data_IF_910755006821
#
_entry.id   IF_910755006821
#
_cell.length_a   1.000
_cell.length_b   1.000
_cell.length_c   1.000
_cell.angle_alpha   90.00
_cell.angle_beta   90.00
_cell.angle_gamma   90.00
#
_symmetry.space_group_name_H-M   'P 1'
#
loop_
_entity.id
_entity.type
_entity.pdbx_description
1 polymer ?
#
# COMPACT_ATOMS: atom_id res chain seq x y z
N UNK A 1 11.62 -35.80 -41.61
CA UNK A 1 12.56 -34.45 -40.89
C UNK A 1 11.85 -33.49 -40.30
N UNK A 2 10.36 -33.08 -40.78
CA UNK A 2 9.69 -32.20 -40.34
C UNK A 2 8.90 -32.84 -38.80
N UNK A 3 8.88 -33.78 -38.66
CA UNK A 3 8.31 -34.68 -36.53
C UNK A 3 9.22 -34.21 -36.15
N UNK A 4 10.47 -34.41 -36.35
CA UNK A 4 11.78 -34.25 -35.55
C UNK A 4 11.69 -32.33 -35.00
N UNK A 5 11.88 -31.91 -35.89
CA UNK A 5 11.86 -29.96 -35.75
C UNK A 5 10.43 -29.62 -34.73
N UNK A 6 9.72 -30.57 -35.03
CA UNK A 6 8.48 -30.11 -33.76
C UNK A 6 8.58 -30.50 -32.86
N UNK A 7 9.01 -31.75 -32.40
CA UNK A 7 9.44 -32.08 -30.87
C UNK A 7 10.43 -31.17 -30.06
N UNK A 8 11.45 -30.86 -30.97
CA UNK A 8 12.55 -30.48 -30.47
C UNK A 8 11.91 -28.93 -30.39
N UNK A 9 11.26 -28.13 -31.27
CA UNK A 9 10.83 -27.11 -31.14
C UNK A 9 9.52 -27.01 -29.41
N UNK A 10 9.16 -27.74 -29.30
CA UNK A 10 7.96 -28.04 -28.39
C UNK A 10 8.89 -28.25 -27.27
N UNK A 11 9.45 -28.82 -26.64
CA UNK A 11 10.84 -29.48 -25.73
C UNK A 11 11.66 -27.61 -25.30
N UNK A 12 11.86 -27.13 -26.43
CA UNK A 12 12.77 -25.61 -26.05
C UNK A 12 11.63 -25.16 -25.60
N UNK A 13 10.37 -24.68 -26.04
CA UNK A 13 9.22 -24.19 -25.27
C UNK A 13 8.80 -24.67 -23.88
N UNK A 14 8.72 -25.79 -23.59
CA UNK A 14 8.37 -26.37 -22.27
C UNK A 14 9.62 -26.02 -21.80
N UNK A 15 11.00 -26.16 -21.79
CA UNK A 15 11.82 -25.58 -20.64
C UNK A 15 12.25 -23.93 -20.74
N UNK A 16 11.88 -23.51 -21.17
CA UNK A 16 11.94 -21.88 -21.10
C UNK A 16 10.46 -21.42 -20.38
N UNK A 17 9.47 -22.43 -20.28
CA UNK A 17 8.60 -21.57 -19.16
C UNK A 17 8.69 -22.79 -18.00
N UNK A 18 9.48 -23.50 -17.47
CA UNK A 18 9.55 -24.15 -16.41
C UNK A 18 11.32 -22.98 -15.58
N UNK A 19 11.64 -22.67 -16.71
CA UNK A 19 13.05 -21.77 -15.71
C UNK A 19 12.55 -20.53 -15.58
N UNK A 20 11.48 -19.90 -16.11
CA UNK A 20 11.17 -18.60 -16.23
C UNK A 20 9.89 -18.74 -14.26
N UNK A 21 9.44 -19.67 -14.20
CA UNK A 21 8.57 -20.33 -12.89
C UNK A 21 9.57 -20.74 -12.01
N UNK A 22 11.24 -20.84 -12.47
CA UNK A 22 11.87 -20.91 -11.32
C UNK A 22 12.33 -19.60 -11.13
N UNK A 23 12.32 -18.66 -11.48
CA UNK A 23 12.73 -17.17 -11.35
C UNK A 23 11.97 -17.00 -10.64
N UNK A 24 10.82 -16.64 -10.36
CA UNK A 24 9.86 -16.24 -9.31
C UNK A 24 9.94 -17.05 -8.27
N UNK A 25 10.17 -18.76 -7.78
CA UNK A 25 11.06 -19.43 -7.04
C UNK A 25 12.07 -18.85 -6.00
N UNK A 26 12.93 -18.60 -7.08
CA UNK A 26 14.16 -18.02 -7.12
C UNK A 26 14.07 -16.81 -5.76
N UNK A 27 13.34 -16.05 -6.61
CA UNK A 27 13.41 -14.87 -5.97
C UNK A 27 12.17 -14.64 -4.56
N UNK A 28 11.50 -15.90 -4.36
CA UNK A 28 11.32 -16.27 -2.87
C UNK A 28 12.15 -16.82 -2.00
N UNK A 29 13.01 -17.71 -2.31
CA UNK A 29 14.39 -17.57 -1.61
C UNK A 29 14.87 -16.57 -1.10
N UNK A 30 15.40 -15.46 -2.16
CA UNK A 30 15.74 -14.32 -1.95
C UNK A 30 15.39 -13.38 -1.11
N UNK A 31 14.30 -13.42 -0.88
CA UNK A 31 13.54 -12.77 -0.14
C UNK A 31 13.65 -13.79 1.72
N UNK A 32 13.46 -14.80 1.26
CA UNK A 32 14.02 -15.38 2.69
C UNK A 32 15.37 -14.57 3.74
N UNK A 33 15.82 -15.01 2.58
CA UNK A 33 17.57 -14.52 2.87
C UNK A 33 17.59 -13.39 2.95
N UNK A 34 16.85 -12.64 2.75
CA UNK A 34 16.78 -10.61 2.52
C UNK A 34 17.42 -10.35 1.54
N UNK A 35 18.20 -11.07 0.53
CA UNK A 35 19.18 -10.73 -0.70
C UNK A 35 17.44 -10.25 -1.35
N UNK A 36 17.03 -8.58 -1.28
CA UNK A 36 16.32 -8.26 -1.69
C UNK A 36 16.74 -7.61 -3.31
N UNK A 37 18.15 -7.19 -3.67
CA UNK A 37 18.76 -6.83 -4.87
C UNK A 37 18.47 -8.26 -5.93
N UNK A 38 18.99 -9.24 -5.55
CA UNK A 38 18.88 -10.47 -5.97
C UNK A 38 17.43 -10.93 -6.25
N UNK A 39 16.27 -10.94 -5.65
CA UNK A 39 14.90 -10.91 -5.75
C UNK A 39 14.20 -10.23 -6.50
N UNK A 40 14.99 -9.07 -6.34
CA UNK A 40 14.37 -7.62 -7.48
C UNK A 40 14.63 -8.16 -8.74
N UNK A 41 16.09 -8.53 -9.31
CA UNK A 41 16.40 -9.00 -10.81
C UNK A 41 15.57 -10.30 -11.29
N UNK A 42 15.60 -11.33 -10.35
CA UNK A 42 14.82 -12.07 -10.94
C UNK A 42 13.64 -12.04 -10.90
N UNK A 43 12.43 -11.13 -9.95
CA UNK A 43 11.56 -10.72 -10.86
C UNK A 43 11.08 -9.97 -11.70
N UNK A 44 12.18 -8.84 -11.81
CA UNK A 44 11.97 -8.03 -12.79
C UNK A 44 12.41 -8.80 -14.13
N UNK A 45 13.06 -9.77 -14.43
CA UNK A 45 13.58 -10.61 -15.36
C UNK A 45 12.42 -11.72 -15.86
N UNK A 46 11.49 -12.00 -14.81
CA UNK A 46 10.16 -12.73 -14.76
C UNK A 46 9.00 -12.03 -15.28
N UNK A 47 8.65 -10.41 -15.00
CA UNK A 47 8.07 -9.70 -15.25
C UNK A 47 8.02 -9.23 -16.69
N UNK A 48 9.67 -9.27 -17.43
CA UNK A 48 9.34 -9.10 -19.14
C UNK A 48 9.39 -10.34 -19.79
N UNK A 49 9.02 -11.46 -19.48
CA UNK A 49 9.50 -12.61 -20.05
C UNK A 49 7.46 -12.73 -20.16
N UNK A 50 7.05 -12.93 -21.63
CA UNK A 50 5.78 -13.13 -22.21
C UNK A 50 4.97 -14.38 -21.57
N UNK A 51 5.67 -15.34 -20.66
CA UNK A 51 4.65 -16.63 -20.27
C UNK A 51 4.95 -16.53 -18.71
N UNK A 52 5.54 -15.67 -18.40
CA UNK A 52 5.57 -15.18 -16.41
C UNK A 52 5.42 -14.09 -16.38
N UNK A 53 4.80 -13.37 -17.05
CA UNK A 53 4.48 -11.68 -17.12
C UNK A 53 2.68 -11.85 -17.06
N UNK A 54 2.14 -12.65 -16.87
CA UNK A 54 0.60 -12.88 -16.99
C UNK A 54 0.14 -14.39 -15.98
N UNK A 55 1.55 -14.48 -15.23
CA UNK A 55 1.43 -15.45 -14.15
C UNK A 55 1.03 -14.58 -12.92
N UNK A 56 -0.09 -14.91 -12.53
CA UNK A 56 -0.28 -13.68 -11.31
C UNK A 56 0.51 -14.20 -9.47
N UNK A 57 1.01 -15.13 -9.86
CA UNK A 57 2.26 -15.63 -8.66
C UNK A 57 3.38 -14.85 -8.90
N UNK A 58 3.85 -13.92 -10.20
CA UNK A 58 4.83 -13.24 -10.29
C UNK A 58 4.65 -11.88 -9.50
N UNK A 59 3.36 -11.59 -9.42
CA UNK A 59 3.23 -10.15 -9.09
C UNK A 59 2.81 -10.31 -7.35
N UNK A 60 2.36 -11.36 -7.04
CA UNK A 60 2.28 -12.09 -5.83
C UNK A 60 3.58 -11.50 -4.77
N UNK A 61 4.80 -12.47 -5.54
CA UNK A 61 5.66 -12.63 -4.77
C UNK A 61 6.94 -10.82 -5.11
N UNK A 62 6.40 -10.11 -6.34
CA UNK A 62 7.02 -8.88 -6.29
C UNK A 62 6.06 -8.38 -5.02
N UNK A 63 4.84 -8.29 -4.59
CA UNK A 63 4.18 -7.68 -3.72
C UNK A 63 5.11 -7.91 -2.95
N UNK A 64 5.19 -9.13 -2.24
CA UNK A 64 5.78 -9.68 -0.77
C UNK A 64 7.65 -9.02 -0.67
N UNK A 65 8.53 -8.93 -1.93
CA UNK A 65 9.25 -8.55 -1.25
C UNK A 65 9.53 -7.47 -1.61
N UNK A 66 8.35 -6.15 -1.85
CA UNK A 66 8.10 -5.10 -1.41
C UNK A 66 8.22 -4.47 0.16
N UNK A 67 6.91 -5.57 0.63
CA UNK A 67 6.74 -5.43 1.84
C UNK A 67 7.87 -5.97 2.52
N UNK A 68 8.65 -7.12 2.20
CA UNK A 68 9.71 -7.67 3.23
C UNK A 68 11.07 -6.69 3.13
N UNK A 69 11.20 -6.09 2.15
CA UNK A 69 12.50 -5.30 2.25
C UNK A 69 11.68 -3.81 2.80
N UNK A 70 10.62 -3.51 2.80
CA UNK A 70 10.36 -2.10 3.63
C UNK A 70 10.33 -2.50 5.52
N UNK A 71 9.86 -3.71 5.56
CA UNK A 71 9.86 -4.18 6.86
C UNK A 71 11.48 -4.30 7.40
N UNK A 72 12.27 -4.82 6.56
CA UNK A 72 13.74 -5.01 6.66
C UNK A 72 13.73 -3.30 8.12
N UNK A 73 13.43 -2.24 7.61
CA UNK A 73 13.99 -1.31 8.07
C UNK A 73 15.44 -0.49 7.23
N UNK A 74 16.17 -1.37 6.38
CA UNK A 74 17.10 -1.28 5.65
C UNK A 74 17.30 -0.45 4.40
N UNK A 75 17.82 1.03 4.73
CA UNK A 75 17.60 2.18 3.90
C UNK A 75 17.86 1.75 2.29
N UNK A 76 18.55 0.99 1.39
CA UNK A 76 18.65 0.12 0.14
C UNK A 76 17.75 -0.22 -0.08
N UNK A 77 16.96 -1.67 1.10
CA UNK A 77 16.11 -2.12 0.12
C UNK A 77 14.61 -1.48 0.32
N UNK A 78 14.33 -0.43 1.27
CA UNK A 78 13.47 0.48 0.73
C UNK A 78 13.17 1.01 0.23
N UNK A 79 14.33 1.57 -0.87
CA UNK A 79 14.67 2.35 -2.23
C UNK A 79 14.61 1.71 -3.28
N UNK A 80 14.62 0.03 -3.29
CA UNK A 80 14.48 -1.07 -4.52
C UNK A 80 13.44 -0.47 -5.66
N UNK A 81 12.41 0.52 -4.73
CA UNK A 81 11.17 0.79 -6.07
C UNK A 81 11.43 2.57 -5.36
N UNK A 82 10.72 3.44 -5.99
CA UNK A 82 10.20 4.74 -5.53
C UNK A 82 9.44 4.56 -4.61
N UNK A 83 8.21 4.20 -4.72
CA UNK A 83 7.46 4.00 -3.68
C UNK A 83 7.17 2.58 -3.47
N UNK A 84 7.67 1.99 -2.47
CA UNK A 84 7.75 0.61 -2.05
C UNK A 84 6.97 -0.19 -1.85
N UNK A 85 5.58 0.72 -1.03
CA UNK A 85 4.41 -0.01 -0.44
C UNK A 85 3.28 0.16 -1.19
N UNK A 86 3.49 1.37 -1.79
CA UNK A 86 2.91 0.84 -3.51
C UNK A 86 2.75 0.43 -4.38
N UNK A 87 4.05 0.52 -4.76
CA UNK A 87 4.17 -1.10 -5.53
C UNK A 87 4.19 -1.75 -5.07
N UNK A 88 3.75 -2.47 -3.58
CA UNK A 88 3.19 -3.90 -3.08
C UNK A 88 1.83 -4.34 -3.50
N UNK A 89 1.43 -2.92 -3.38
CA UNK A 89 -0.48 -2.75 -3.00
C UNK A 89 -0.42 -3.50 -4.73
N UNK A 90 -0.30 -2.10 -5.88
CA UNK A 90 -0.35 -2.63 -7.38
C UNK A 90 -0.05 -3.58 -7.23
N UNK A 91 0.87 -4.71 -6.71
CA UNK A 91 1.37 -5.92 -7.44
C UNK A 91 0.48 -6.99 -6.81
N UNK A 92 -0.04 -6.71 -5.89
CA UNK A 92 -0.96 -7.81 -5.39
C UNK A 92 -2.14 -7.27 -5.84
N UNK A 93 -3.12 -6.18 -6.56
CA UNK A 93 -3.87 -6.15 -7.07
C UNK A 93 -4.26 -6.58 -8.38
N UNK A 94 -3.07 -6.46 -9.36
CA UNK A 94 -2.48 -6.92 -10.37
C UNK A 94 -1.86 -8.86 -10.35
N UNK A 95 -1.94 -9.19 -9.00
CA UNK A 95 -1.92 -10.51 -9.13
C UNK A 95 -3.31 -11.10 -9.11
N UNK A 96 -4.59 -10.44 -8.25
CA UNK A 96 -5.70 -10.65 -8.44
C UNK A 96 -6.66 -10.40 -9.80
N UNK A 97 -6.13 -9.36 -10.02
CA UNK A 97 -6.85 -9.27 -11.88
C UNK A 97 -6.16 -10.08 -12.38
N UNK A 98 -4.72 -10.93 -12.44
CA UNK A 98 -4.67 -11.86 -13.43
C UNK A 98 -5.31 -13.46 -13.13
N UNK A 99 -5.37 -13.59 -11.64
CA UNK A 99 -6.02 -14.66 -10.90
C UNK A 99 -6.91 -14.37 -9.82
N UNK A 100 -8.53 -14.72 -9.97
CA UNK A 100 -9.16 -14.15 -8.63
C UNK A 100 -8.97 -14.53 -7.09
N UNK A 101 -8.32 -16.12 -8.14
CA UNK A 101 -8.50 -17.18 -6.60
C UNK A 101 -7.28 -16.82 -5.73
N UNK A 102 -6.20 -15.53 -6.24
CA UNK A 102 -5.12 -15.12 -5.60
C UNK A 102 -5.81 -14.12 -4.58
N UNK A 103 -7.05 -13.50 -4.53
CA UNK A 103 -8.21 -12.91 -2.92
C UNK A 103 -7.99 -14.16 -1.66
N UNK A 104 -8.23 -15.70 -1.84
CA UNK A 104 -8.09 -16.35 -1.21
C UNK A 104 -6.73 -16.45 -0.38
N UNK A 105 -5.84 -16.20 -1.27
CA UNK A 105 -4.60 -16.44 -0.72
C UNK A 105 -4.09 -15.54 0.21
N UNK A 106 -4.31 -13.81 -0.58
CA UNK A 106 -4.24 -12.28 0.12
C UNK A 106 -4.83 -12.39 1.50
N UNK A 107 -6.29 -12.87 1.50
CA UNK A 107 -6.84 -13.04 3.10
C UNK A 107 -6.57 -13.89 3.93
N UNK A 108 -6.09 -15.06 3.39
CA UNK A 108 -5.66 -15.69 4.46
C UNK A 108 -4.35 -15.67 4.86
N UNK A 109 -3.29 -15.11 4.13
CA UNK A 109 -2.05 -15.05 4.26
C UNK A 109 -2.25 -13.17 5.01
N UNK A 110 -3.22 -12.68 5.31
CA UNK A 110 -3.35 -10.98 5.81
C UNK A 110 -2.61 -10.10 5.44
N UNK A 111 -2.14 -10.25 4.09
CA UNK A 111 -1.26 -9.62 3.75
C UNK A 111 -1.57 -7.93 3.73
N UNK A 112 -2.80 -7.93 3.16
CA UNK A 112 -3.11 -6.02 3.14
C UNK A 112 -3.36 -5.70 4.41
N UNK A 113 -3.68 -6.34 5.77
CA UNK A 113 -3.42 -6.15 7.07
C UNK A 113 -1.67 -5.80 7.79
N UNK A 114 -1.38 -6.50 6.45
CA UNK A 114 0.36 -6.19 6.91
C UNK A 114 0.66 -4.83 6.37
N UNK A 115 0.06 -4.50 5.19
CA UNK A 115 0.11 -3.20 3.83
C UNK A 115 -0.22 -2.47 4.72
N UNK A 116 -1.47 -1.97 5.55
CA UNK A 116 -1.98 -1.27 6.17
C UNK A 116 -1.36 -0.51 7.45
N UNK A 117 -0.43 -1.45 8.23
CA UNK A 117 0.30 -1.35 9.34
C UNK A 117 1.46 -0.75 8.60
N UNK A 118 2.19 -1.51 7.69
CA UNK A 118 3.23 -0.42 6.77
C UNK A 118 3.10 0.72 6.14
N UNK A 119 1.71 1.23 5.36
CA UNK A 119 1.70 2.48 5.55
C UNK A 119 1.68 3.80 7.07
N UNK A 120 0.69 2.59 7.86
CA UNK A 120 0.54 2.99 9.22
C UNK A 120 1.79 4.10 9.73
N UNK A 121 2.79 2.72 9.54
CA UNK A 121 4.10 2.77 10.35
C UNK A 121 5.07 4.11 9.60
N UNK A 122 4.96 3.75 8.05
CA UNK A 122 5.88 5.26 7.51
C UNK A 122 5.00 6.38 7.44
N UNK A 123 3.17 6.37 7.80
CA UNK A 123 3.36 7.94 7.80
C UNK A 123 4.07 7.90 9.28
N UNK A 124 4.17 7.66 10.42
CA UNK A 124 4.20 8.14 12.07
C UNK A 124 5.11 8.46 11.45
N UNK A 125 6.23 7.69 11.03
CA UNK A 125 8.00 7.95 10.85
C UNK A 125 7.89 9.36 10.38
N UNK A 126 7.24 9.52 8.71
CA UNK A 126 7.33 10.95 8.43
C UNK A 126 6.59 11.90 9.40
N UNK A 127 5.69 11.66 10.23
CA UNK A 127 4.89 12.83 11.06
C UNK A 127 6.34 13.32 12.12
N UNK A 128 6.65 12.47 12.44
CA UNK A 128 7.79 12.60 13.70
C UNK A 128 9.06 13.71 13.01
N UNK A 129 9.62 13.29 12.07
CA UNK A 129 10.36 13.99 10.91
C UNK A 129 9.71 15.43 10.36
N UNK A 130 8.61 15.75 10.86
CA UNK A 130 8.07 16.78 10.32
C UNK A 130 7.67 17.09 8.56
N UNK A 131 7.73 16.12 7.99
CA UNK A 131 7.43 15.48 6.65
C UNK A 131 5.91 15.21 6.37
N UNK A 132 4.90 16.87 6.98
CA UNK A 132 3.45 16.02 6.78
C UNK A 132 2.57 16.03 5.70
N UNK A 133 3.45 16.37 5.25
CA UNK A 133 2.82 15.93 3.49
C UNK A 133 2.85 14.71 2.89
N UNK A 134 4.05 14.44 3.21
CA UNK A 134 4.30 12.85 3.23
C UNK A 134 3.36 11.95 3.98
N UNK A 135 3.31 12.48 5.44
CA UNK A 135 2.69 11.69 6.36
C UNK A 135 1.23 11.55 5.77
N UNK A 136 0.65 12.34 5.37
CA UNK A 136 -0.67 12.51 4.52
C UNK A 136 -1.30 11.84 4.06
N UNK A 137 0.30 11.34 3.10
CA UNK A 137 -0.17 10.70 1.57
C UNK A 137 -0.01 9.29 2.40
N UNK A 138 0.63 9.06 3.18
CA UNK A 138 0.94 7.42 3.82
C UNK A 138 -0.12 7.13 4.71
N UNK A 139 -1.00 7.98 5.55
CA UNK A 139 -2.59 7.92 6.21
C UNK A 139 -3.59 7.49 5.17
N UNK A 140 -3.21 8.46 3.77
CA UNK A 140 -4.60 8.53 2.87
C UNK A 140 -4.18 6.80 2.08
N UNK A 141 -3.12 6.38 1.52
CA UNK A 141 -2.97 5.41 1.31
C UNK A 141 -3.09 3.75 2.63
N UNK A 142 -3.07 4.07 3.43
CA UNK A 142 -3.66 3.26 4.66
C UNK A 142 -4.87 2.85 4.47
N UNK A 143 -6.11 4.32 4.43
CA UNK A 143 -7.29 4.32 4.33
C UNK A 143 -7.91 3.32 3.24
N UNK A 144 -7.07 3.40 1.73
CA UNK A 144 -7.25 2.92 0.52
C UNK A 144 -7.07 1.52 0.55
N UNK A 145 -5.89 1.27 1.07
CA UNK A 145 -5.72 0.22 1.29
C UNK A 145 -6.57 -0.30 2.37
N UNK A 146 -7.31 -0.20 3.30
CA UNK A 146 -8.08 -0.56 4.44
C UNK A 146 -9.75 -0.70 3.69
N UNK A 147 -10.64 0.22 2.44
CA UNK A 147 -10.89 -0.01 1.97
C UNK A 147 -10.92 -0.63 0.79
N UNK A 148 -9.75 -1.57 0.83
CA UNK A 148 -9.95 -2.34 -0.27
C UNK A 148 -10.71 -3.79 0.06
N UNK A 149 -11.59 -4.34 -0.80
CA UNK A 149 -12.53 -5.35 -0.89
C UNK A 149 -11.51 -6.54 -0.65
N UNK A 150 -10.24 -6.32 -0.75
CA UNK A 150 -8.88 -7.65 -0.39
C UNK A 150 -8.56 -7.33 0.95
N UNK A 151 -9.20 -6.57 1.81
CA UNK A 151 -9.06 -6.26 3.04
C UNK A 151 -10.09 -6.58 3.84
N UNK A 152 -9.78 -7.71 5.07
CA UNK A 152 -11.06 -8.04 6.21
C UNK A 152 -10.98 -7.18 7.14
N UNK A 153 -10.93 -5.99 7.42
CA UNK A 153 -11.21 -5.08 8.35
C UNK A 153 -12.00 -3.95 8.43
N UNK A 154 -11.83 -3.02 9.37
CA UNK A 154 -12.71 -1.44 9.26
C UNK A 154 -11.24 -0.43 9.07
N UNK A 155 -11.70 0.44 8.27
CA UNK A 155 -11.23 1.67 8.83
C UNK A 155 -10.94 2.66 10.12
N UNK A 156 -9.68 2.66 9.85
CA UNK A 156 -9.34 3.48 11.58
C UNK A 156 -10.08 4.68 11.94
N UNK A 157 -10.68 4.80 12.93
CA UNK A 157 -10.97 6.43 12.96
C UNK A 157 -9.79 7.52 13.51
N UNK A 158 -8.65 6.74 13.98
CA UNK A 158 -7.52 7.33 14.48
C UNK A 158 -6.99 7.23 13.71
N UNK A 159 -6.68 6.45 12.35
CA UNK A 159 -5.93 7.09 11.33
C UNK A 159 -6.39 7.91 10.45
N UNK A 160 -7.90 8.22 10.24
CA UNK A 160 -8.70 9.29 9.49
C UNK A 160 -8.13 10.79 10.48
N UNK A 161 -8.54 10.61 11.80
CA UNK A 161 -8.05 11.55 12.81
C UNK A 161 -6.91 11.57 11.96
N UNK A 162 -5.34 11.21 12.42
CA UNK A 162 -4.50 11.27 12.13
C UNK A 162 -3.84 11.85 10.56
N UNK A 163 -4.58 11.60 9.85
CA UNK A 163 -4.81 12.35 8.47
C UNK A 163 -4.98 14.00 8.56
N UNK A 164 -6.08 13.98 9.56
CA UNK A 164 -6.73 15.13 9.24
C UNK A 164 -5.48 15.91 10.22
N UNK A 165 -4.65 15.66 11.18
CA UNK A 165 -3.67 16.55 11.90
C UNK A 165 -2.89 16.51 10.74
N UNK A 166 -1.88 15.45 10.11
CA UNK A 166 -0.88 15.50 8.88
C UNK A 166 -1.61 16.62 8.25
N UNK A 167 -2.48 16.96 7.50
CA UNK A 167 -3.31 17.83 6.75
C UNK A 167 -3.36 19.27 7.25
N UNK A 168 -3.47 19.44 8.86
CA UNK A 168 -3.31 20.91 9.38
C UNK A 168 -1.66 20.90 9.21
N UNK A 169 -1.02 20.27 10.26
CA UNK A 169 0.11 20.51 10.11
C UNK A 169 1.21 20.87 8.91
N UNK A 170 0.15 20.13 7.60
CA UNK A 170 0.83 20.42 6.20
C UNK A 170 0.07 22.19 5.79
N UNK A 171 -0.67 22.53 6.45
CA UNK A 171 -1.24 23.82 5.98
C UNK A 171 -2.13 23.54 5.29
N UNK A 172 -2.59 22.33 4.87
CA UNK A 172 -3.77 22.44 3.78
C UNK A 172 -5.20 22.10 4.28
N UNK A 173 -5.37 23.13 5.30
CA UNK A 173 -6.87 22.87 5.87
C UNK A 173 -7.93 22.55 5.48
N UNK A 174 -8.46 23.32 4.32
CA UNK A 174 -9.68 22.45 3.77
C UNK A 174 -9.51 20.91 3.89
N UNK A 175 -8.22 20.18 3.37
CA UNK A 175 -8.30 18.84 3.54
C UNK A 175 -8.47 18.61 4.91
N UNK A 176 -7.87 19.07 5.81
CA UNK A 176 -7.88 18.22 7.57
C UNK A 176 -9.31 18.89 7.58
N UNK A 177 -9.88 19.48 7.09
CA UNK A 177 -11.42 19.75 7.63
C UNK A 177 -12.07 18.46 7.23
N UNK A 178 -12.09 18.24 6.56
CA UNK A 178 -12.43 17.17 5.67
C UNK A 178 -12.31 15.81 6.50
N UNK A 179 -11.04 15.46 6.52
CA UNK A 179 -10.73 14.53 7.34
C UNK A 179 -11.30 14.55 8.95
N UNK A 180 -11.40 15.37 9.55
CA UNK A 180 -12.08 15.71 11.00
C UNK A 180 -13.33 15.39 10.68
N UNK A 181 -14.06 15.98 10.05
CA UNK A 181 -15.26 15.96 9.72
C UNK A 181 -15.43 14.52 9.44
N UNK A 182 -15.19 13.36 8.86
CA UNK A 182 -14.92 11.83 8.43
C UNK A 182 -14.96 11.39 9.49
N UNK A 183 -14.34 11.84 10.37
CA UNK A 183 -13.74 11.53 12.10
C UNK A 183 -15.20 11.23 12.93
N UNK A 184 -15.58 12.79 13.12
CA UNK A 184 -16.68 13.32 14.02
C UNK A 184 -18.50 12.38 13.37
N UNK A 185 -18.15 11.83 12.18
CA UNK A 185 -19.42 11.77 11.55
C UNK A 185 -19.54 9.68 12.34
N UNK A 186 -18.06 9.11 12.55
CA UNK A 186 -17.89 7.84 12.94
C UNK A 186 -18.21 7.40 14.62
N UNK A 187 -17.63 8.64 15.50
CA UNK A 187 -17.94 8.29 17.28
C UNK A 187 -18.66 9.73 17.38
N UNK A 188 -19.86 9.42 18.21
CA UNK A 188 -20.64 10.63 18.99
C UNK A 188 -20.31 11.37 19.66
N UNK A 189 -19.34 10.78 20.53
CA UNK A 189 -18.41 11.16 21.85
C UNK A 189 -17.40 11.93 21.65
N UNK A 190 -17.17 12.13 20.40
CA UNK A 190 -15.48 12.95 20.03
C UNK A 190 -15.58 14.50 19.99
N UNK A 191 -15.42 15.35 20.75
CA UNK A 191 -15.74 16.63 20.47
C UNK A 191 -14.31 17.37 19.45
N UNK A 192 -13.16 16.60 19.97
CA UNK A 192 -11.68 17.10 19.62
C UNK A 192 -11.95 17.05 18.08
N UNK A 193 -12.53 16.55 16.74
CA UNK A 193 -12.63 17.14 15.27
C UNK A 193 -13.63 18.24 15.11
N UNK A 194 -14.47 18.48 15.72
CA UNK A 194 -14.92 19.82 15.82
C UNK A 194 -14.07 21.33 16.17
N UNK A 195 -12.89 20.78 17.33
CA UNK A 195 -12.12 22.08 17.61
C UNK A 195 -11.26 21.65 16.99
N UNK A 196 -10.39 20.92 16.10
CA UNK A 196 -9.74 21.25 14.91
C UNK A 196 -10.24 21.61 14.09
N UNK A 197 -11.59 21.24 13.64
CA UNK A 197 -12.09 22.33 12.27
C UNK A 197 -12.34 23.35 12.63
N UNK A 198 -13.04 23.98 13.69
CA UNK A 198 -12.48 25.15 14.14
C UNK A 198 -11.19 26.11 14.28
N UNK A 199 -10.01 25.31 14.15
CA UNK A 199 -9.01 26.05 14.52
C UNK A 199 -8.81 25.99 12.93
N UNK A 200 -8.82 25.62 11.95
CA UNK A 200 -8.57 24.92 10.48
C UNK A 200 -9.54 26.43 10.18
N UNK A 201 -10.29 26.81 10.16
CA UNK A 201 -11.26 27.80 9.67
C UNK A 201 -10.53 29.30 10.62
N UNK A 202 -10.15 29.39 11.47
CA UNK A 202 -9.86 30.53 12.17
C UNK A 202 -8.25 30.73 11.80
N UNK A 203 -7.33 30.01 10.84
CA UNK A 203 -6.58 29.79 10.43
C UNK A 203 -6.96 30.31 8.51
N UNK A 204 -8.10 30.41 8.32
CA UNK A 204 -8.56 30.48 7.09
C UNK A 204 -9.26 31.91 7.04
N UNK A 205 -9.29 32.26 8.44
CA UNK A 205 -9.86 33.71 8.58
C UNK A 205 -11.21 33.32 8.27
N UNK A 206 -11.76 32.61 8.74
CA UNK A 206 -13.64 32.22 8.33
C UNK A 206 -13.77 31.97 9.70
N UNK A 207 -14.59 33.07 10.72
CA UNK A 207 -14.82 33.22 12.09
C UNK A 207 -16.13 32.68 12.26
N UNK A 208 -16.77 32.54 10.84
CA UNK A 208 -18.37 32.65 11.20
C UNK A 208 -18.42 30.91 10.94
N UNK A 209 -17.48 30.50 10.21
CA UNK A 209 -17.57 28.89 10.25
C UNK A 209 -16.63 28.11 11.29
N UNK A 210 -15.79 28.95 12.09
CA UNK A 210 -15.38 28.33 13.24
C UNK A 210 -16.34 28.14 14.55
N UNK A 211 -17.20 29.75 14.44
CA UNK A 211 -18.26 29.64 15.73
C UNK A 211 -18.97 27.85 14.84
N UNK A 212 -19.63 28.00 14.22
CA UNK A 212 -20.42 26.46 13.55
C UNK A 212 -19.85 25.62 14.02
N UNK A 213 -18.50 25.28 13.58
CA UNK A 213 -17.78 23.77 13.62
C UNK A 213 -17.99 23.58 15.35
N UNK A 214 -18.13 24.90 16.13
CA UNK A 214 -17.90 24.28 17.86
C UNK A 214 -19.05 24.31 18.18
N UNK A 215 -19.97 24.44 17.61
CA UNK A 215 -21.75 24.40 18.39
C UNK A 215 -22.26 23.10 17.52
N UNK A 216 -21.23 22.85 16.63
CA UNK A 216 -22.00 21.50 16.06
C UNK A 216 -21.12 20.26 16.85
N UNK A 217 -20.28 20.75 17.42
CA UNK A 217 -19.72 19.40 18.27
C UNK A 217 -20.29 19.78 20.01
N UNK A 218 -20.87 20.83 19.92
CA UNK A 218 -21.82 20.40 21.62
C UNK A 218 -23.19 19.93 21.51
N UNK A 219 -23.54 19.56 19.98
CA UNK A 219 -24.75 18.94 20.04
C UNK A 219 -24.86 17.42 19.85
#
# INVERSE_FOLDING_TARGET
>A
MKKITFVLMAAAISISVSAQKGKVTSAESYITEKAFDKAKAAIEEAIVNPKSAEWARTYYVKGKLCMAAFESGDEKAINLYPDILNEAYNSFEKAVSLDPKMKNTIIRENVYAGLVNDFLNDAIKKFDVKDYAGALKSFEDNVRVAQSDNYVGRVDSVVVFNAGLAAYNAQMYDKAIEYFRACAKTKTEFAKPYIFMSDCYLKMKDTTKAEEALMEGCN
#
